data_IF_885744188898
#
_entry.id   IF_885744188898
#
_cell.length_a   1.000
_cell.length_b   1.000
_cell.length_c   1.000
_cell.angle_alpha   90.00
_cell.angle_beta   90.00
_cell.angle_gamma   90.00
#
_symmetry.space_group_name_H-M   'P 1'
#
loop_
_entity.id
_entity.type
_entity.pdbx_description
1 polymer ?
2 non-polymer ?
3 water ?
#
# COMPACT_ATOMS: atom_id res chain seq x y z
N UNK A 1 9.15 -13.66 1.24
CA UNK A 1 10.25 -13.75 0.27
C UNK A 1 11.42 -12.89 0.77
N UNK A 2 12.51 -12.98 0.02
CA UNK A 2 13.71 -12.15 0.17
C UNK A 2 13.77 -11.30 -1.09
N UNK A 3 13.70 -9.99 -0.95
CA UNK A 3 13.64 -9.10 -2.10
C UNK A 3 14.87 -8.24 -2.10
N UNK A 4 15.65 -8.35 -3.15
CA UNK A 4 16.82 -7.54 -3.41
C UNK A 4 16.38 -6.18 -3.95
N UNK A 5 17.30 -5.25 -3.99
CA UNK A 5 16.96 -3.83 -4.24
C UNK A 5 17.68 -3.23 -5.44
N UNK A 6 18.15 -4.07 -6.33
CA UNK A 6 18.77 -3.70 -7.66
C UNK A 6 17.78 -2.93 -8.50
N UNK A 7 16.51 -3.33 -8.36
CA UNK A 7 15.38 -2.71 -9.05
C UNK A 7 14.34 -2.24 -8.01
N UNK A 8 13.41 -1.45 -8.43
CA UNK A 8 12.33 -1.03 -7.52
C UNK A 8 11.61 -2.27 -7.00
N UNK A 9 11.34 -2.33 -5.69
CA UNK A 9 10.69 -3.53 -5.10
C UNK A 9 9.18 -3.51 -5.29
N UNK A 10 8.76 -3.82 -6.48
CA UNK A 10 7.34 -3.83 -6.83
C UNK A 10 6.85 -5.26 -6.69
N UNK A 11 5.74 -5.41 -6.01
CA UNK A 11 5.16 -6.74 -5.75
C UNK A 11 3.70 -6.74 -6.15
N UNK A 12 3.18 -7.93 -6.33
CA UNK A 12 1.76 -8.14 -6.64
C UNK A 12 1.01 -8.06 -5.31
N UNK A 13 -0.13 -7.35 -5.38
CA UNK A 13 -1.03 -7.23 -4.26
C UNK A 13 -2.42 -7.63 -4.71
N UNK A 14 -3.26 -8.00 -3.77
CA UNK A 14 -4.65 -8.35 -4.11
C UNK A 14 -5.57 -7.92 -2.96
N UNK A 15 -6.63 -7.24 -3.34
CA UNK A 15 -7.67 -6.82 -2.40
C UNK A 15 -8.96 -7.37 -2.99
N UNK A 16 -9.59 -8.33 -2.33
CA UNK A 16 -10.74 -8.99 -2.90
C UNK A 16 -10.40 -9.56 -4.26
N UNK A 17 -11.17 -9.19 -5.26
CA UNK A 17 -10.92 -9.62 -6.63
C UNK A 17 -10.05 -8.69 -7.41
N UNK A 18 -9.40 -7.73 -6.78
CA UNK A 18 -8.62 -6.70 -7.45
C UNK A 18 -7.13 -6.99 -7.34
N UNK A 19 -6.52 -7.49 -8.39
CA UNK A 19 -5.09 -7.82 -8.45
C UNK A 19 -4.35 -6.64 -9.05
N UNK A 20 -3.40 -6.10 -8.30
CA UNK A 20 -2.69 -4.86 -8.63
C UNK A 20 -1.21 -5.08 -8.31
N UNK A 21 -0.43 -4.01 -8.45
CA UNK A 21 1.01 -4.00 -8.07
C UNK A 21 1.25 -2.78 -7.18
N UNK A 22 2.29 -2.84 -6.40
CA UNK A 22 2.64 -1.69 -5.55
C UNK A 22 4.11 -1.79 -5.15
N UNK A 23 4.67 -0.65 -4.80
CA UNK A 23 6.07 -0.51 -4.37
C UNK A 23 6.21 -0.67 -2.86
N UNK A 24 7.05 -1.57 -2.38
CA UNK A 24 7.38 -1.70 -0.97
C UNK A 24 8.28 -0.55 -0.58
N UNK A 25 7.73 0.43 0.15
CA UNK A 25 8.40 1.73 0.36
C UNK A 25 8.68 1.97 1.84
N UNK A 26 9.88 1.68 2.31
CA UNK A 26 10.20 1.87 3.72
C UNK A 26 10.26 3.36 4.06
N UNK A 27 10.26 4.26 3.11
CA UNK A 27 10.18 5.67 3.35
C UNK A 27 8.79 6.22 3.51
N UNK A 28 7.77 5.38 3.42
CA UNK A 28 6.35 5.80 3.54
C UNK A 28 5.77 5.23 4.81
N UNK A 29 5.11 6.06 5.58
CA UNK A 29 4.43 5.63 6.77
C UNK A 29 3.22 4.75 6.48
N UNK A 30 2.48 5.14 5.46
CA UNK A 30 1.16 4.62 5.14
C UNK A 30 1.12 4.01 3.75
N UNK A 31 0.04 3.32 3.47
CA UNK A 31 -0.21 2.63 2.20
C UNK A 31 -1.25 3.39 1.41
N UNK A 32 -0.95 3.75 0.18
CA UNK A 32 -1.90 4.49 -0.68
C UNK A 32 -1.95 3.83 -2.03
N UNK A 33 -3.17 3.54 -2.47
CA UNK A 33 -3.46 2.88 -3.74
C UNK A 33 -4.43 3.73 -4.52
N UNK A 34 -4.24 3.83 -5.82
CA UNK A 34 -5.11 4.62 -6.69
C UNK A 34 -6.14 3.80 -7.41
N UNK A 35 -5.85 2.54 -7.70
CA UNK A 35 -6.64 1.78 -8.69
C UNK A 35 -7.45 0.67 -8.04
N UNK A 36 -7.96 0.90 -6.85
CA UNK A 36 -8.90 -0.06 -6.27
C UNK A 36 -10.05 0.71 -5.65
N UNK A 37 -11.14 -0.05 -5.48
CA UNK A 37 -12.37 0.42 -4.89
C UNK A 37 -12.71 -0.49 -3.68
N UNK A 38 -13.26 0.10 -2.64
CA UNK A 38 -13.79 -0.65 -1.49
C UNK A 38 -15.15 -0.13 -1.15
N UNK A 39 -16.04 -1.03 -0.68
CA UNK A 39 -17.37 -0.65 -0.24
C UNK A 39 -17.33 -0.06 1.16
N UNK A 40 -18.41 0.66 1.50
CA UNK A 40 -18.69 1.07 2.86
C UNK A 40 -17.99 2.33 3.29
N UNK A 41 -18.04 2.52 4.61
CA UNK A 41 -17.61 3.76 5.21
C UNK A 41 -16.07 3.94 5.15
N UNK A 42 -15.67 5.18 5.22
CA UNK A 42 -14.28 5.58 5.25
C UNK A 42 -14.18 6.92 5.97
N UNK A 43 -12.95 7.29 6.29
CA UNK A 43 -12.68 8.61 6.87
C UNK A 43 -11.82 9.39 5.93
N UNK A 44 -12.09 10.68 5.76
CA UNK A 44 -11.19 11.50 4.98
C UNK A 44 -9.83 11.64 5.63
N UNK A 45 -8.80 11.82 4.79
CA UNK A 45 -7.44 12.05 5.29
C UNK A 45 -6.72 12.93 4.28
N UNK A 46 -5.90 13.84 4.76
CA UNK A 46 -5.01 14.60 3.88
C UNK A 46 -3.65 13.96 3.83
N UNK A 47 -3.09 13.85 2.62
CA UNK A 47 -1.70 13.50 2.43
C UNK A 47 -1.07 14.60 1.60
N UNK A 48 0.25 14.64 1.58
CA UNK A 48 0.94 15.61 0.73
C UNK A 48 0.85 15.14 -0.72
N UNK A 49 0.55 16.07 -1.61
CA UNK A 49 0.56 16.00 -3.06
C UNK A 49 1.04 17.33 -3.67
N UNK A 50 1.12 17.45 -5.00
CA UNK A 50 1.89 18.58 -5.60
C UNK A 50 1.20 19.95 -5.37
N UNK A 51 -0.17 19.96 -5.17
CA UNK A 51 -0.88 21.24 -4.88
C UNK A 51 -0.73 21.77 -3.43
N UNK A 52 -0.07 20.99 -2.58
CA UNK A 52 -0.18 21.13 -1.13
C UNK A 52 -0.62 19.80 -0.56
N UNK A 53 -1.89 19.59 -0.62
CA UNK A 53 -2.52 18.45 -0.01
C UNK A 53 -3.50 17.80 -0.97
N UNK A 54 -3.64 16.50 -0.81
CA UNK A 54 -4.55 15.65 -1.58
C UNK A 54 -5.47 14.95 -0.58
N UNK A 55 -6.75 14.96 -0.87
CA UNK A 55 -7.72 14.24 -0.02
C UNK A 55 -7.81 12.80 -0.50
N UNK A 56 -7.67 11.89 0.41
CA UNK A 56 -7.82 10.43 0.16
C UNK A 56 -8.82 9.86 1.15
N UNK A 57 -9.22 8.63 0.88
CA UNK A 57 -10.15 7.88 1.73
C UNK A 57 -9.39 6.89 2.56
N UNK A 58 -9.57 6.92 3.86
CA UNK A 58 -8.96 5.94 4.78
C UNK A 58 -9.97 4.83 5.06
N UNK A 59 -9.62 3.62 4.65
CA UNK A 59 -10.40 2.43 4.96
C UNK A 59 -9.61 1.60 5.95
N UNK A 60 -10.31 1.15 7.02
CA UNK A 60 -9.69 0.38 8.11
C UNK A 60 -9.99 -1.11 7.96
N UNK A 61 -9.13 -1.93 8.55
CA UNK A 61 -9.34 -3.38 8.65
C UNK A 61 -9.51 -4.01 7.28
N UNK A 62 -8.72 -3.60 6.32
CA UNK A 62 -8.79 -4.12 4.96
C UNK A 62 -7.97 -5.40 4.88
N UNK A 63 -8.54 -6.53 4.41
CA UNK A 63 -7.74 -7.72 4.12
C UNK A 63 -7.04 -7.53 2.80
N UNK A 64 -5.71 -7.71 2.78
CA UNK A 64 -4.87 -7.47 1.59
C UNK A 64 -3.79 -8.54 1.57
N UNK A 65 -3.57 -9.06 0.38
CA UNK A 65 -2.46 -10.00 0.15
C UNK A 65 -1.31 -9.29 -0.53
N UNK A 66 -0.13 -9.41 0.04
CA UNK A 66 1.07 -8.72 -0.48
C UNK A 66 2.11 -9.78 -0.78
N UNK A 67 2.45 -9.95 -2.05
CA UNK A 67 3.40 -11.00 -2.49
C UNK A 67 2.97 -12.34 -1.89
N UNK A 68 1.68 -12.61 -1.88
CA UNK A 68 1.13 -13.88 -1.43
C UNK A 68 0.94 -14.03 0.06
N UNK A 69 1.20 -12.96 0.81
CA UNK A 69 1.07 -12.99 2.30
C UNK A 69 -0.11 -12.16 2.72
N UNK A 70 -1.06 -12.73 3.47
CA UNK A 70 -2.30 -12.05 3.91
C UNK A 70 -2.05 -11.28 5.21
N UNK A 71 -2.47 -10.03 5.17
CA UNK A 71 -2.46 -9.15 6.34
C UNK A 71 -3.81 -8.38 6.37
N UNK A 72 -4.02 -7.67 7.46
CA UNK A 72 -5.18 -6.81 7.62
C UNK A 72 -4.67 -5.48 8.12
N UNK A 73 -5.08 -4.39 7.51
CA UNK A 73 -4.70 -3.08 8.01
C UNK A 73 -5.32 -1.95 7.24
N UNK A 74 -4.81 -0.76 7.49
CA UNK A 74 -5.37 0.44 6.92
C UNK A 74 -4.88 0.71 5.49
N UNK A 75 -5.76 1.02 4.59
CA UNK A 75 -5.41 1.35 3.22
C UNK A 75 -6.01 2.70 2.86
N UNK A 76 -5.20 3.61 2.32
CA UNK A 76 -5.66 4.88 1.80
C UNK A 76 -5.92 4.69 0.29
N UNK A 77 -7.05 5.22 -0.16
CA UNK A 77 -7.42 5.15 -1.57
C UNK A 77 -7.58 6.57 -2.10
N UNK A 78 -6.81 6.88 -3.13
CA UNK A 78 -6.92 8.19 -3.72
C UNK A 78 -5.78 8.41 -4.66
N UNK A 79 -5.66 9.64 -5.18
CA UNK A 79 -4.59 9.94 -6.12
C UNK A 79 -3.21 9.70 -5.48
N UNK A 80 -2.30 9.10 -6.26
CA UNK A 80 -0.91 8.86 -5.87
C UNK A 80 -0.14 8.59 -7.15
N UNK A 81 1.10 9.07 -7.29
CA UNK A 81 1.75 8.81 -8.56
C UNK A 81 2.14 7.36 -8.79
N UNK A 82 2.26 6.60 -7.70
CA UNK A 82 2.42 5.15 -7.81
C UNK A 82 1.76 4.53 -6.57
N UNK A 83 1.34 3.31 -6.72
CA UNK A 83 0.78 2.54 -5.59
C UNK A 83 1.93 2.22 -4.64
N UNK A 84 1.71 2.50 -3.36
CA UNK A 84 2.73 2.43 -2.31
C UNK A 84 2.27 1.53 -1.18
N UNK A 85 3.03 0.53 -0.79
CA UNK A 85 2.88 -0.20 0.46
C UNK A 85 3.85 0.41 1.46
N UNK A 86 3.31 0.99 2.50
CA UNK A 86 4.11 1.65 3.52
C UNK A 86 4.35 0.79 4.72
N UNK A 87 4.99 1.40 5.72
CA UNK A 87 5.42 0.68 6.90
C UNK A 87 4.23 0.12 7.67
N UNK A 88 3.08 0.76 7.62
CA UNK A 88 1.94 0.23 8.41
C UNK A 88 1.66 -1.23 8.03
N UNK A 89 1.67 -1.55 6.74
CA UNK A 89 1.44 -2.93 6.30
C UNK A 89 2.70 -3.76 6.34
N UNK A 90 3.87 -3.19 6.10
CA UNK A 90 5.08 -3.99 6.26
C UNK A 90 5.24 -4.48 7.71
N UNK A 91 4.84 -3.68 8.68
CA UNK A 91 4.90 -4.19 10.08
C UNK A 91 3.93 -5.35 10.27
N UNK A 92 2.76 -5.33 9.65
CA UNK A 92 1.84 -6.45 9.74
C UNK A 92 2.42 -7.70 9.08
N UNK A 93 3.24 -7.53 8.04
CA UNK A 93 3.92 -8.65 7.38
C UNK A 93 5.07 -9.18 8.22
N UNK A 94 5.52 -8.47 9.23
CA UNK A 94 6.76 -8.83 9.92
C UNK A 94 7.98 -8.59 9.05
N UNK A 95 7.90 -7.63 8.14
CA UNK A 95 9.01 -7.36 7.23
C UNK A 95 10.14 -6.62 7.94
N UNK A 96 11.37 -6.97 7.55
CA UNK A 96 12.57 -6.31 8.02
C UNK A 96 13.49 -6.01 6.87
N UNK A 97 14.31 -4.99 7.09
CA UNK A 97 15.49 -4.75 6.22
C UNK A 97 16.69 -5.43 6.83
N UNK A 98 17.44 -6.16 6.05
CA UNK A 98 18.54 -7.01 6.52
C UNK A 98 19.80 -6.74 5.70
N UNK A 99 20.92 -6.54 6.36
CA UNK A 99 22.23 -6.54 5.71
C UNK A 99 23.33 -6.93 6.69
X LIG B 1 5.06 -10.50 -5.86
X LIG C 1 13.45 -0.62 -11.71
X LIG D 1 -13.35 -6.81 -4.31
X LIG E 1 -2.46 -0.61 9.62
#
# INVERSE_FOLDING_TARGET
PQITLWQRPIVTIKIGGQLREALLNTGADDTVLEDIDLPGRWKPKLIVGIGGFVKVRQYEQVPIEIAGHKVVGTVLIGPTPSNIIGRNLMTQLGATLNF
CL CL
CL CL
CL CL
CL CL
#
